data_IF_085674590947
#
_entry.id   IF_085674590947
#
_cell.length_a   1.000
_cell.length_b   1.000
_cell.length_c   1.000
_cell.angle_alpha   90.00
_cell.angle_beta   90.00
_cell.angle_gamma   90.00
#
_symmetry.space_group_name_H-M   'P 1'
#
loop_
_entity.id
_entity.type
_entity.pdbx_description
1 polymer ?
#
# COMPACT_ATOMS: atom_id res chain seq x y z
N UNK A 1 14.68 -3.24 23.67
CA UNK A 1 14.78 -3.00 22.28
C UNK A 1 13.52 -3.25 21.88
N UNK A 2 12.75 -2.04 22.00
CA UNK A 2 11.26 -1.36 22.10
C UNK A 2 11.13 0.32 21.64
N UNK A 3 11.92 0.92 21.73
CA UNK A 3 11.76 2.31 21.13
C UNK A 3 12.05 2.24 19.39
N UNK A 4 12.73 2.05 18.52
CA UNK A 4 13.28 2.15 17.18
C UNK A 4 11.93 1.62 16.23
N UNK A 5 11.65 0.30 16.06
CA UNK A 5 9.97 0.22 15.98
C UNK A 5 8.94 1.15 16.09
N UNK A 6 9.08 2.04 16.91
CA UNK A 6 7.67 2.70 16.93
C UNK A 6 8.06 4.19 16.49
N UNK A 7 9.14 4.46 16.85
CA UNK A 7 9.49 5.65 15.64
C UNK A 7 9.64 6.10 14.42
N UNK A 8 9.84 4.50 13.42
CA UNK A 8 9.51 4.59 12.34
C UNK A 8 8.29 4.57 11.97
N UNK A 9 7.09 3.41 12.25
CA UNK A 9 5.82 3.55 12.13
C UNK A 9 5.32 5.49 12.07
N UNK A 10 5.64 5.66 13.06
CA UNK A 10 4.76 7.19 13.28
C UNK A 10 5.75 7.55 12.18
N UNK A 11 6.71 8.01 11.97
CA UNK A 11 7.27 9.11 10.84
C UNK A 11 6.75 9.01 9.56
N UNK A 12 6.77 7.27 9.60
CA UNK A 12 5.29 7.02 7.91
C UNK A 12 4.27 7.08 7.84
N UNK A 13 3.46 7.35 8.83
CA UNK A 13 2.17 8.26 9.18
C UNK A 13 1.91 9.32 9.02
N UNK A 14 3.38 10.31 9.79
CA UNK A 14 3.15 11.16 9.58
C UNK A 14 3.43 12.25 8.05
N UNK A 15 3.90 11.14 7.27
CA UNK A 15 4.15 12.01 5.79
C UNK A 15 2.97 11.87 4.94
N UNK A 16 1.59 11.08 5.72
CA UNK A 16 0.54 11.00 4.23
C UNK A 16 -0.48 11.95 5.08
N UNK A 17 -1.58 11.93 3.89
CA UNK A 17 -1.54 11.87 2.91
C UNK A 17 -0.76 12.38 1.90
N UNK A 18 -0.19 11.50 0.72
CA UNK A 18 0.65 11.55 -0.47
C UNK A 18 0.30 11.17 -1.28
N UNK A 19 0.66 11.77 -2.40
CA UNK A 19 0.10 11.52 -4.16
C UNK A 19 1.26 11.04 -5.06
N UNK A 20 1.41 9.95 -5.34
CA UNK A 20 2.27 8.83 -6.08
C UNK A 20 1.83 8.52 -7.56
N UNK A 21 3.07 8.84 -8.41
CA UNK A 21 2.94 8.59 -10.21
C UNK A 21 3.17 7.21 -10.14
N UNK A 22 2.71 5.79 -10.02
CA UNK A 22 3.14 4.51 -10.33
C UNK A 22 3.95 4.84 -11.95
N UNK A 23 4.95 3.98 -11.57
CA UNK A 23 5.91 3.69 -13.01
C UNK A 23 5.13 2.25 -13.74
N UNK A 24 4.30 2.13 -14.86
CA UNK A 24 3.77 1.41 -15.28
C UNK A 24 5.47 0.12 -15.49
N UNK A 25 6.77 0.39 -15.43
CA UNK A 25 7.24 -0.67 -15.60
C UNK A 25 7.72 -1.24 -14.89
N UNK A 26 7.20 -0.42 -13.39
CA UNK A 26 7.54 -1.28 -12.22
C UNK A 26 7.61 -2.69 -12.22
N UNK A 27 8.14 -3.11 -11.09
CA UNK A 27 7.90 -4.71 -10.81
C UNK A 27 6.30 -5.19 -10.45
N UNK A 28 5.56 -6.23 -11.44
CA UNK A 28 4.44 -6.34 -11.12
C UNK A 28 3.75 -7.03 -9.41
N UNK A 29 2.94 -6.80 -9.24
CA UNK A 29 2.43 -7.23 -7.69
C UNK A 29 2.55 -8.86 -7.86
N UNK A 30 2.69 -9.26 -6.99
CA UNK A 30 2.84 -10.73 -6.70
C UNK A 30 2.14 -11.25 -5.58
N UNK A 31 0.71 -11.19 -4.88
CA UNK A 31 0.71 -11.96 -3.69
C UNK A 31 1.31 -13.05 -3.77
N UNK A 32 2.11 -13.26 -2.45
CA UNK A 32 2.69 -14.40 -1.65
C UNK A 32 1.72 -15.18 -0.75
N UNK A 33 1.32 -16.11 -0.99
CA UNK A 33 0.24 -16.13 0.30
C UNK A 33 1.33 -17.18 1.46
N UNK A 34 2.47 -17.31 1.47
CA UNK A 34 3.31 -17.71 2.31
C UNK A 34 3.58 -16.29 3.27
N UNK A 35 3.67 -15.03 2.92
CA UNK A 35 4.12 -13.50 3.70
C UNK A 35 3.25 -14.03 4.81
N UNK A 36 4.29 -13.61 5.73
CA UNK A 36 3.97 -13.09 7.11
C UNK A 36 3.68 -11.86 7.67
N UNK A 37 3.46 -11.16 6.69
CA UNK A 37 2.88 -9.46 6.73
C UNK A 37 2.40 -9.15 5.59
N UNK A 38 1.50 -8.19 5.97
CA UNK A 38 0.69 -7.52 5.08
C UNK A 38 0.76 -6.09 5.03
N UNK A 39 0.56 -5.08 3.97
CA UNK A 39 0.59 -3.69 4.31
C UNK A 39 -1.49 -3.50 4.63
N UNK A 40 -1.58 -3.25 5.62
CA UNK A 40 -3.17 -2.17 5.62
C UNK A 40 -3.18 -1.01 4.98
N UNK A 41 -3.89 -0.48 3.80
CA UNK A 41 -4.11 0.94 3.82
C UNK A 41 -5.35 1.35 3.00
N UNK A 42 -5.24 2.61 3.16
CA UNK A 42 -6.66 3.90 2.32
C UNK A 42 -6.03 4.24 1.57
N UNK A 43 -6.19 4.21 -0.23
CA UNK A 43 -5.92 4.66 -1.15
C UNK A 43 -7.39 5.09 -2.10
N UNK A 44 -6.43 6.24 -2.68
CA UNK A 44 -7.81 6.95 -3.80
C UNK A 44 -6.62 6.45 -5.56
N UNK A 45 -7.14 5.84 -6.32
CA UNK A 45 -6.79 5.87 -7.63
C UNK A 45 -6.89 6.78 -8.37
N UNK A 46 -6.67 7.89 -9.07
CA UNK A 46 -7.40 8.21 -10.34
C UNK A 46 -6.93 8.00 -11.49
N UNK A 47 -8.09 8.25 -12.49
CA UNK A 47 -7.60 7.35 -13.93
C UNK A 47 -7.84 8.62 -14.93
N UNK A 48 -6.22 8.28 -15.48
CA UNK A 48 -6.45 9.81 -16.71
C UNK A 48 -7.28 9.74 -17.72
N UNK A 49 -8.34 8.78 -18.09
CA UNK A 49 -9.38 9.00 -18.41
C UNK A 49 -10.84 9.77 -17.53
N UNK A 50 -10.26 10.37 -16.59
CA UNK A 50 -11.81 10.38 -15.62
C UNK A 50 -12.11 9.36 -14.68
N UNK A 51 -12.57 9.71 -13.26
CA UNK A 51 -12.91 9.18 -12.39
C UNK A 51 -12.16 8.66 -11.32
N UNK A 52 -12.35 7.92 -10.25
CA UNK A 52 -11.55 7.54 -9.57
C UNK A 52 -12.43 5.98 -8.65
N UNK A 53 -11.00 5.22 -8.11
CA UNK A 53 -11.20 4.37 -7.27
C UNK A 53 -11.00 4.47 -5.87
N UNK A 54 -11.30 4.05 -5.31
CA UNK A 54 -11.38 4.51 -3.50
C UNK A 54 -11.12 3.28 -2.77
N UNK A 55 -9.89 2.73 -2.11
CA UNK A 55 -9.57 1.25 -1.29
C UNK A 55 -9.85 2.07 0.36
N UNK A 56 -10.54 1.01 0.77
CA UNK A 56 -10.81 1.80 2.48
C UNK A 56 -10.19 0.16 2.87
N UNK A 57 -9.53 0.25 3.94
CA UNK A 57 -9.12 -1.38 5.33
C UNK A 57 -8.27 -2.11 3.95
N UNK A 58 -7.77 -1.98 3.14
CA UNK A 58 -7.42 -3.01 2.15
C UNK A 58 -6.07 -3.83 2.50
N UNK A 59 -5.81 -4.69 2.47
CA UNK A 59 -4.51 -5.46 2.52
C UNK A 59 -4.01 -5.81 1.33
N UNK A 60 -2.76 -6.02 1.12
CA UNK A 60 -1.82 -6.64 0.05
C UNK A 60 -0.84 -7.56 0.86
N UNK A 61 -0.22 -8.66 0.54
CA UNK A 61 0.91 -9.46 0.85
C UNK A 61 2.06 -8.26 0.96
N UNK A 62 2.98 -8.84 1.97
CA UNK A 62 4.46 -7.80 1.65
C UNK A 62 5.42 -9.24 1.43
N UNK A 63 6.36 -9.01 1.03
CA UNK A 63 7.97 -9.65 1.23
C UNK A 63 8.24 -9.05 2.66
N UNK A 64 8.79 -9.50 3.36
CA UNK A 64 9.25 -9.02 4.49
C UNK A 64 8.25 -8.43 5.47
N UNK A 65 9.28 -7.27 6.10
CA UNK A 65 8.22 -6.60 7.66
C UNK A 65 8.16 -4.91 7.11
N UNK A 66 8.65 -4.10 5.71
CA UNK A 66 8.40 -3.31 5.37
C UNK A 66 7.99 -3.06 3.85
N UNK A 67 7.32 -1.68 3.43
CA UNK A 67 7.33 -1.71 1.97
C UNK A 67 7.41 0.35 1.85
N UNK A 68 7.71 0.76 0.82
CA UNK A 68 7.43 2.12 0.72
C UNK A 68 6.61 2.53 0.44
N UNK A 69 5.77 3.49 0.53
CA UNK A 69 4.72 4.17 -0.20
C UNK A 69 4.56 4.09 -1.40
N UNK A 70 5.48 4.73 -2.19
CA UNK A 70 5.76 4.85 -3.80
C UNK A 70 5.80 3.42 -4.33
N UNK A 71 5.86 2.38 -3.65
CA UNK A 71 5.92 0.81 -3.93
C UNK A 71 4.87 0.32 -3.53
N UNK A 72 4.58 0.83 -3.05
CA UNK A 72 2.70 0.48 -2.27
C UNK A 72 1.89 0.88 -3.25
N UNK A 73 1.96 2.13 -3.92
CA UNK A 73 1.12 2.90 -4.55
C UNK A 73 1.64 1.93 -6.40
N UNK A 74 2.26 1.39 -6.27
CA UNK A 74 2.78 0.47 -7.65
C UNK A 74 1.70 -0.87 -7.53
N UNK A 75 1.82 -1.32 -6.64
CA UNK A 75 1.16 -2.54 -5.89
C UNK A 75 -0.21 -2.13 -5.98
N UNK A 76 -0.08 -1.21 -5.62
CA UNK A 76 -2.11 -1.21 -6.05
C UNK A 76 -2.63 -1.48 -7.18
N UNK A 77 -2.33 -0.20 -7.92
CA UNK A 77 -2.73 -0.50 -9.78
C UNK A 77 -2.11 -1.81 -10.34
N UNK A 78 -0.41 -2.67 -9.66
CA UNK A 78 -0.80 -4.04 -10.25
C UNK A 78 -1.71 -4.70 -9.72
N UNK A 79 -1.95 -4.97 -8.25
CA UNK A 79 -2.63 -5.61 -7.91
C UNK A 79 -4.22 -5.69 -8.29
N UNK A 80 -5.20 -4.67 -8.22
CA UNK A 80 -6.25 -4.25 -9.32
C UNK A 80 -7.15 -4.18 -10.47
N UNK A 81 -5.42 -4.13 -11.03
CA UNK A 81 -5.17 -4.38 -12.61
C UNK A 81 -5.69 -3.20 -13.58
N UNK A 82 -5.74 -2.60 -12.93
CA UNK A 82 -6.01 -1.23 -13.13
C UNK A 82 -5.96 -0.36 -14.60
N UNK A 83 -6.66 -0.60 -15.32
CA UNK A 83 -5.69 0.33 -16.80
C UNK A 83 -6.37 1.63 -16.62
N UNK A 84 -5.48 2.30 -17.59
CA UNK A 84 -5.24 4.12 -16.99
C UNK A 84 -4.88 4.59 -15.67
N UNK A 85 -4.82 4.01 -15.19
CA UNK A 85 -4.47 4.23 -13.37
C UNK A 85 -3.34 5.33 -13.57
N UNK A 86 -4.01 6.37 -13.15
CA UNK A 86 -3.15 7.71 -13.02
C UNK A 86 -2.34 7.79 -11.43
N UNK A 87 -2.40 8.86 -11.22
CA UNK A 87 -1.58 9.46 -9.26
C UNK A 87 -2.54 8.43 -8.48
N UNK A 88 -1.95 7.87 -7.41
CA UNK A 88 -2.14 7.32 -6.24
C UNK A 88 -1.87 8.04 -5.05
N UNK A 89 -3.50 8.80 -4.81
CA UNK A 89 -3.27 8.93 -3.22
C UNK A 89 -3.19 8.43 -2.01
N UNK A 90 -2.45 8.10 -1.40
CA UNK A 90 -2.54 7.36 0.03
C UNK A 90 -2.46 7.53 1.29
N UNK A 91 -3.61 7.64 1.87
CA UNK A 91 -4.22 8.45 2.67
C UNK A 91 -3.35 7.69 4.16
N UNK A 92 -4.24 6.28 4.07
CA UNK A 92 -3.45 5.98 5.18
C UNK A 92 -2.71 4.27 5.19
N UNK A 93 -1.32 4.01 5.89
CA UNK A 93 -0.60 2.50 5.54
C UNK A 93 -0.45 2.56 7.05
N UNK A 94 0.00 0.87 7.22
CA UNK A 94 -0.04 0.01 8.50
C UNK A 94 0.79 -1.31 8.24
N UNK A 95 1.81 -1.83 8.07
CA UNK A 95 2.15 -3.16 8.46
C UNK A 95 1.79 -3.70 9.20
N UNK A 96 1.20 -4.96 9.12
CA UNK A 96 0.21 -5.83 9.97
C UNK A 96 1.06 -7.50 10.30
N UNK A 97 1.23 -7.49 10.60
CA UNK A 97 1.37 -8.80 10.77
C UNK A 97 -0.01 -10.02 10.72
N UNK A 98 0.41 -10.71 9.91
CA UNK A 98 -0.79 -12.20 9.40
C UNK A 98 -1.65 -12.79 10.41
N UNK A 99 -2.59 -12.97 10.08
CA UNK A 99 -3.15 -13.55 11.70
C UNK A 99 -3.70 -12.91 12.93
N UNK A 100 -2.75 -11.63 12.67
CA UNK A 100 -2.76 -10.59 14.20
C UNK A 100 -4.02 -9.48 13.67
N UNK A 101 -4.32 -9.30 12.88
CA UNK A 101 -5.76 -8.78 12.68
C UNK A 101 -6.28 -9.57 12.13
N UNK A 102 -7.80 -9.89 12.85
CA UNK A 102 -9.00 -10.21 12.59
C UNK A 102 -9.61 -9.51 11.19
N UNK A 103 -9.36 -10.67 10.28
CA UNK A 103 -10.45 -9.87 8.81
C UNK A 103 -11.65 -9.90 9.04
N UNK A 104 -11.42 -8.37 8.93
CA UNK A 104 -13.11 -7.91 9.76
C UNK A 104 -14.39 -8.07 8.11
#
# INVERSE_FOLDING_TARGET
MTDEIVFEERTVQTSLPRTFRPDPAAQPYRADPASTHRVKFDARVDFTNGGYVEAKDFLLEIAGDNVSPERLAEMIVSAMNLLRAGPVTITAMRIVRRGEHQDG
#
